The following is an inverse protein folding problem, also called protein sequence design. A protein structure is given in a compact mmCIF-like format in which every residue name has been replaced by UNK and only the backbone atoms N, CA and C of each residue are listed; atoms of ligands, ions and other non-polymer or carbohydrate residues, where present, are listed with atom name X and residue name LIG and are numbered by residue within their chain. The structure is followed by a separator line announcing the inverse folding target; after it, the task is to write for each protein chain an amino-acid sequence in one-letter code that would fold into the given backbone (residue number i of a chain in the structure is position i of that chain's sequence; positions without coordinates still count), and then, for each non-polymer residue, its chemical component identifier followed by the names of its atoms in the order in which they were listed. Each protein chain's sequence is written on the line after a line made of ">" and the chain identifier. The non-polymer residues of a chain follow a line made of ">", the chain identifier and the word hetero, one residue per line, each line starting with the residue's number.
data_IF_763314280595
#
_entry.id   IF_763314280595
#
_cell.length_a   1.000
_cell.length_b   1.000
_cell.length_c   1.000
_cell.angle_alpha   90.00
_cell.angle_beta   90.00
_cell.angle_gamma   90.00
#
_symmetry.space_group_name_H-M   'P 1'
#
loop_
_entity.id
_entity.type
_entity.pdbx_description
1 polymer ?
#
# COMPACT_ATOMS: atom_id res chain seq x y z
N UNK A 1 29.08 -43.20 29.30
CA UNK A 1 28.19 -42.05 28.92
C UNK A 1 28.75 -40.68 28.87
N UNK A 2 28.65 -40.62 27.05
CA UNK A 2 29.37 -39.60 26.19
C UNK A 2 27.86 -38.59 25.99
N UNK A 3 27.86 -37.23 27.35
CA UNK A 3 26.93 -36.47 26.62
C UNK A 3 27.82 -35.22 26.44
N UNK A 4 28.08 -35.23 24.47
CA UNK A 4 28.26 -33.88 24.14
C UNK A 4 27.84 -33.81 22.80
N UNK A 5 26.76 -32.49 22.84
CA UNK A 5 26.45 -31.71 21.23
C UNK A 5 26.34 -32.30 19.87
N UNK A 6 24.73 -32.85 20.20
CA UNK A 6 24.72 -32.68 18.62
C UNK A 6 23.74 -31.13 18.35
N UNK A 7 24.19 -30.05 18.05
CA UNK A 7 24.79 -28.88 18.09
C UNK A 7 23.52 -28.23 16.98
N UNK A 8 22.77 -27.86 17.05
CA UNK A 8 22.40 -26.46 16.33
C UNK A 8 22.06 -26.82 14.74
N UNK A 9 21.66 -27.57 14.11
CA UNK A 9 21.56 -27.04 12.59
C UNK A 9 21.59 -25.59 12.56
N UNK A 10 22.77 -25.26 11.57
CA UNK A 10 22.73 -23.91 10.76
C UNK A 10 21.43 -23.67 9.93
N UNK A 11 20.42 -23.00 10.19
CA UNK A 11 19.66 -22.45 9.49
C UNK A 11 20.06 -22.13 7.97
N UNK A 12 20.28 -22.42 7.40
CA UNK A 12 20.76 -22.08 5.90
C UNK A 12 20.46 -20.80 5.61
N UNK A 13 21.23 -19.86 5.61
CA UNK A 13 21.69 -18.86 5.18
C UNK A 13 20.82 -18.43 3.70
N UNK A 14 19.45 -18.09 3.63
CA UNK A 14 18.70 -18.15 2.31
C UNK A 14 18.97 -16.92 1.79
N UNK A 15 20.21 -17.11 0.85
CA UNK A 15 20.72 -16.45 0.17
C UNK A 15 19.61 -16.34 -1.13
N UNK A 16 19.04 -15.20 -1.42
CA UNK A 16 18.22 -14.03 -2.18
C UNK A 16 18.79 -14.44 -3.72
N UNK A 17 17.93 -15.72 -3.99
CA UNK A 17 18.26 -16.29 -5.36
C UNK A 17 17.98 -15.18 -6.54
N UNK A 18 18.75 -15.37 -7.89
CA UNK A 18 18.61 -14.37 -9.04
C UNK A 18 17.25 -13.88 -9.40
N UNK A 19 16.01 -14.88 -9.23
CA UNK A 19 14.69 -14.42 -9.60
C UNK A 19 14.89 -13.69 -8.43
N UNK A 20 14.58 -13.98 -7.37
CA UNK A 20 13.88 -13.24 -6.40
C UNK A 20 14.23 -11.76 -6.03
N UNK A 21 15.71 -11.46 -6.35
CA UNK A 21 16.62 -10.24 -6.83
C UNK A 21 15.73 -9.42 -7.87
N UNK A 22 15.75 -10.23 -9.02
CA UNK A 22 15.37 -9.59 -10.53
C UNK A 22 13.54 -8.95 -10.00
N UNK A 23 12.57 -10.01 -9.54
CA UNK A 23 11.61 -9.74 -8.87
C UNK A 23 11.53 -8.86 -7.84
N UNK A 24 12.07 -8.51 -7.19
CA UNK A 24 12.31 -7.47 -6.29
C UNK A 24 12.91 -5.83 -6.91
N UNK A 25 13.61 -5.95 -8.19
CA UNK A 25 13.83 -4.90 -9.03
C UNK A 25 12.48 -4.34 -9.71
N UNK A 26 11.87 -5.11 -9.95
CA UNK A 26 10.38 -5.26 -10.77
C UNK A 26 9.91 -4.58 -9.63
N UNK A 27 9.23 -4.67 -9.06
CA UNK A 27 8.56 -4.49 -7.84
C UNK A 27 8.99 -2.81 -7.26
N UNK A 28 10.05 -2.25 -6.98
CA UNK A 28 10.55 -1.41 -6.86
C UNK A 28 10.18 -0.04 -8.41
N UNK A 29 10.61 -0.82 -9.49
CA UNK A 29 10.09 -0.03 -10.86
C UNK A 29 8.46 0.00 -11.04
N UNK A 30 7.82 -0.80 -10.35
CA UNK A 30 6.41 -0.33 -10.56
C UNK A 30 5.80 0.19 -9.17
N UNK A 31 6.40 0.17 -8.35
CA UNK A 31 5.45 1.16 -6.87
C UNK A 31 5.97 2.73 -7.40
N UNK A 32 7.60 3.04 -7.83
CA UNK A 32 8.09 4.25 -7.92
C UNK A 32 6.80 4.89 -9.65
N UNK A 33 6.66 4.09 -10.38
CA UNK A 33 5.94 4.49 -11.89
C UNK A 33 4.35 4.72 -11.17
N UNK A 34 4.05 3.90 -10.16
CA UNK A 34 2.47 4.27 -9.34
C UNK A 34 2.64 5.70 -9.08
N UNK A 35 3.54 5.75 -8.09
CA UNK A 35 3.88 6.94 -7.50
C UNK A 35 3.88 7.93 -8.39
N UNK A 36 4.23 8.37 -8.99
CA UNK A 36 4.56 9.14 -10.31
C UNK A 36 3.22 9.69 -11.45
N UNK A 37 2.84 8.58 -11.49
CA UNK A 37 1.72 8.44 -12.03
C UNK A 37 0.09 8.96 -11.97
N UNK A 38 0.08 9.45 -10.34
CA UNK A 38 -0.93 10.21 -9.48
C UNK A 38 -1.05 11.04 -9.13
N UNK A 39 -1.29 12.19 -10.00
CA UNK A 39 -1.51 13.84 -8.89
C UNK A 39 -1.66 13.07 -7.66
N UNK A 40 -1.30 13.51 -6.64
CA UNK A 40 -2.11 13.57 -5.11
C UNK A 40 -3.71 13.82 -5.50
N UNK A 41 -4.25 12.39 -5.39
CA UNK A 41 -5.65 12.43 -5.67
C UNK A 41 -6.49 13.57 -5.96
N UNK A 42 -6.38 13.90 -7.62
CA UNK A 42 -7.02 15.29 -8.39
C UNK A 42 -7.91 15.52 -7.26
N UNK A 43 -8.10 17.29 -6.67
CA UNK A 43 -8.52 17.91 -5.90
C UNK A 43 -10.00 17.30 -5.60
N UNK A 44 -11.06 16.76 -4.98
CA UNK A 44 -12.40 16.52 -4.82
C UNK A 44 -12.41 17.84 -5.21
N UNK A 45 -13.29 17.86 -6.65
CA UNK A 45 -14.41 18.86 -7.19
C UNK A 45 -15.22 18.98 -6.25
N UNK A 46 -15.49 19.65 -5.37
CA UNK A 46 -16.81 19.55 -4.22
C UNK A 46 -17.09 21.26 -4.99
N UNK A 47 -18.00 21.01 -5.73
CA UNK A 47 -19.07 21.94 -6.64
C UNK A 47 -19.56 21.35 -6.00
N UNK A 48 -20.31 21.55 -4.79
CA UNK A 48 -21.71 21.19 -4.57
C UNK A 48 -22.59 22.77 -5.55
N UNK A 49 -23.40 21.92 -6.55
CA UNK A 49 -24.59 23.21 -6.74
C UNK A 49 -25.45 23.73 -6.01
N UNK A 50 -26.33 25.26 -5.79
CA UNK A 50 -26.81 25.93 -5.00
C UNK A 50 -27.32 25.08 -4.55
N UNK A 51 -28.06 24.81 -3.21
CA UNK A 51 -29.00 23.90 -2.44
C UNK A 51 -30.22 24.17 -2.96
N UNK A 52 -30.72 22.97 -3.35
CA UNK A 52 -32.48 23.16 -3.96
C UNK A 52 -33.33 23.37 -3.33
N UNK A 53 -34.55 24.48 -4.08
CA UNK A 53 -35.26 24.12 -2.86
C UNK A 53 -36.29 23.41 -1.92
N UNK A 54 -35.90 22.32 -2.00
CA UNK A 54 -36.44 21.26 -1.19
C UNK A 54 -35.33 21.76 0.27
N UNK A 55 -33.98 21.60 -0.46
CA UNK A 55 -33.20 21.84 1.08
C UNK A 55 -33.74 22.55 1.98
N UNK A 56 -34.43 23.76 1.67
CA UNK A 56 -34.97 24.93 2.36
C UNK A 56 -35.82 24.37 3.02
N UNK A 57 -36.75 23.41 2.78
CA UNK A 57 -37.83 22.91 3.92
C UNK A 57 -37.60 22.36 4.48
N UNK A 58 -36.49 21.68 4.39
CA UNK A 58 -36.18 20.69 6.06
C UNK A 58 -35.37 21.55 7.31
N UNK A 59 -34.58 22.89 6.39
CA UNK A 59 -34.45 24.06 7.90
C UNK A 59 -35.44 24.49 8.47
N UNK A 60 -36.48 24.30 7.73
CA UNK A 60 -38.18 24.84 8.38
C UNK A 60 -38.81 24.07 9.85
N UNK A 61 -38.14 23.10 9.22
CA UNK A 61 -39.18 22.28 10.66
C UNK A 61 -38.86 22.48 12.13
N UNK A 62 -39.12 22.63 13.12
CA UNK A 62 -39.10 22.99 14.43
C UNK A 62 -38.35 21.81 15.27
#
# INVERSE_FOLDING_TARGET
>A
MDDIRRGRRPKAQGGETPDEKEKRRLERALERGLEESFPASDPVNVTQPPPSAKDQDDKKKP
#
